data_IF_831816816354
#
_entry.id   IF_831816816354
#
_cell.length_a   1.000
_cell.length_b   1.000
_cell.length_c   1.000
_cell.angle_alpha   90.00
_cell.angle_beta   90.00
_cell.angle_gamma   90.00
#
_symmetry.space_group_name_H-M   'P 1'
#
loop_
_entity.id
_entity.type
_entity.pdbx_description
1 polymer ?
#
# COMPACT_ATOMS: atom_id res chain seq x y z
N UNK A 1 36.52 2.25 5.89
CA UNK A 1 35.36 2.03 6.13
C UNK A 1 34.54 2.11 5.01
N UNK A 2 34.00 0.69 4.75
CA UNK A 2 33.32 -0.38 3.79
C UNK A 2 31.81 -0.26 4.29
N UNK A 3 31.12 0.43 3.91
CA UNK A 3 29.33 0.87 3.78
C UNK A 3 29.21 -1.21 3.73
N UNK A 4 28.45 -1.98 4.47
CA UNK A 4 28.05 -3.26 4.24
C UNK A 4 26.52 -2.85 4.14
N UNK A 5 25.41 -3.54 3.32
CA UNK A 5 23.95 -3.84 3.50
C UNK A 5 24.03 -4.51 4.13
N UNK A 6 23.10 -5.05 5.36
CA UNK A 6 22.29 -6.11 5.46
C UNK A 6 20.80 -5.48 5.96
N UNK A 7 20.60 -6.89 5.23
CA UNK A 7 18.88 -6.86 5.86
C UNK A 7 18.13 -7.21 6.78
N UNK A 8 17.23 -5.61 7.11
CA UNK A 8 16.86 -5.54 8.43
C UNK A 8 15.53 -6.11 8.24
N UNK A 9 15.27 -6.65 7.46
CA UNK A 9 13.58 -7.64 7.99
C UNK A 9 13.25 -8.48 6.47
N UNK A 10 12.00 -8.79 6.43
CA UNK A 10 11.41 -9.32 5.22
C UNK A 10 10.25 -9.35 5.50
N UNK A 11 9.70 -9.02 3.89
CA UNK A 11 7.71 -9.38 3.73
C UNK A 11 7.51 -10.75 3.49
N UNK A 12 6.50 -11.58 4.64
CA UNK A 12 6.47 -12.88 4.26
C UNK A 12 5.51 -12.97 2.81
N UNK A 13 4.32 -12.45 3.05
CA UNK A 13 3.76 -12.81 1.58
C UNK A 13 3.81 -11.44 0.61
N UNK A 14 4.70 -11.27 -0.25
CA UNK A 14 5.09 -10.07 -1.05
C UNK A 14 4.57 -10.00 -2.32
N UNK A 15 3.64 -11.34 -2.79
CA UNK A 15 2.42 -11.07 -3.48
C UNK A 15 1.41 -11.04 -3.43
N UNK A 16 1.02 -11.50 -2.22
CA UNK A 16 -0.35 -10.94 -1.45
C UNK A 16 -0.25 -8.90 -0.90
N UNK A 17 0.89 -8.63 -0.92
CA UNK A 17 0.81 -7.11 -0.40
C UNK A 17 0.90 -6.39 -2.15
N UNK A 18 1.48 -6.89 -3.14
CA UNK A 18 1.72 -6.28 -4.47
C UNK A 18 -0.40 -6.15 -5.14
N UNK A 19 -0.55 -7.98 -4.53
CA UNK A 19 -2.20 -7.96 -5.55
C UNK A 19 -3.22 -6.55 -4.45
N UNK A 20 -3.30 -6.47 -3.05
CA UNK A 20 -3.38 -5.29 -2.03
C UNK A 20 -3.55 -4.10 -2.65
N UNK A 21 -1.86 -3.77 -2.96
CA UNK A 21 -1.33 -2.27 -3.81
C UNK A 21 -2.34 -1.69 -5.21
N UNK A 22 -2.43 -3.19 -6.10
CA UNK A 22 -2.85 -3.20 -7.18
C UNK A 22 -4.34 -3.51 -7.47
N UNK A 23 -4.96 -3.70 -6.85
CA UNK A 23 -6.39 -3.82 -6.44
C UNK A 23 -6.80 -3.72 -7.19
N UNK A 24 -7.64 -1.78 -7.84
CA UNK A 24 -8.01 -1.18 -9.01
C UNK A 24 -7.39 -1.33 -10.11
N UNK A 25 -6.53 -1.50 -10.29
CA UNK A 25 -5.72 -1.81 -11.55
C UNK A 25 -6.06 -3.33 -12.11
N UNK A 26 -6.58 -3.89 -11.76
CA UNK A 26 -7.05 -5.07 -12.55
C UNK A 26 -8.76 -5.28 -12.95
N UNK A 27 -9.48 -4.18 -12.48
CA UNK A 27 -10.74 -3.74 -12.98
C UNK A 27 -10.28 -3.13 -13.95
N UNK A 28 -9.52 -2.42 -14.25
CA UNK A 28 -9.63 -0.95 -15.38
C UNK A 28 -8.93 -1.64 -16.64
N UNK A 29 -8.17 -2.88 -16.86
CA UNK A 29 -8.13 -3.70 -17.93
C UNK A 29 -9.63 -3.81 -18.74
N UNK A 30 -9.85 -3.41 -19.48
CA UNK A 30 -10.69 -4.45 -20.32
C UNK A 30 -12.55 -4.57 -19.86
N UNK A 31 -13.29 -3.24 -19.88
CA UNK A 31 -14.39 -3.38 -19.80
C UNK A 31 -14.75 -2.97 -21.14
N UNK A 32 -14.14 -2.95 -22.18
CA UNK A 32 -15.06 -2.36 -23.48
C UNK A 32 -16.72 -2.74 -23.51
N UNK A 33 -17.93 -2.36 -23.33
CA UNK A 33 -18.72 -2.19 -23.72
C UNK A 33 -19.25 -2.09 -25.21
N UNK A 34 -19.26 -3.08 -26.22
CA UNK A 34 -19.80 -2.81 -27.33
C UNK A 34 -21.31 -3.98 -27.03
N UNK A 35 -22.17 -2.93 -26.69
CA UNK A 35 -23.47 -3.00 -27.14
C UNK A 35 -24.08 -2.64 -28.43
N UNK A 36 -24.27 -3.43 -29.51
CA UNK A 36 -26.13 -2.95 -30.14
C UNK A 36 -25.87 -3.54 -31.61
N UNK A 37 -26.81 -4.08 -32.17
CA UNK A 37 -27.61 -4.30 -33.00
C UNK A 37 -27.58 -4.74 -33.96
N UNK A 38 -28.29 -5.22 -35.32
CA UNK A 38 -29.05 -6.29 -35.38
C UNK A 38 -28.48 -6.76 -36.94
N UNK A 39 -29.43 -7.81 -36.88
CA UNK A 39 -30.22 -8.77 -38.22
C UNK A 39 -29.37 -8.99 -39.23
N UNK A 40 -29.44 -10.12 -39.85
CA UNK A 40 -30.01 -10.80 -40.99
C UNK A 40 -29.25 -11.24 -42.64
N UNK A 41 -28.99 -12.58 -42.18
CA UNK A 41 -28.85 -13.02 -43.94
C UNK A 41 -28.08 -14.27 -44.85
N UNK A 42 -28.29 -15.05 -44.71
CA UNK A 42 -28.01 -16.24 -45.59
C UNK A 42 -26.66 -16.83 -46.29
N UNK A 43 -26.86 -18.13 -46.60
CA UNK A 43 -26.45 -19.54 -47.30
C UNK A 43 -25.14 -19.74 -47.25
N UNK A 44 -24.62 -20.92 -46.80
CA UNK A 44 -24.42 -22.20 -47.76
C UNK A 44 -22.79 -22.26 -48.09
N UNK A 45 -22.23 -23.26 -47.51
CA UNK A 45 -21.49 -24.51 -48.03
C UNK A 45 -19.31 -24.11 -48.05
N UNK A 46 -19.21 -25.03 -47.52
CA UNK A 46 -18.37 -26.00 -47.65
C UNK A 46 -16.44 -25.87 -47.43
N UNK A 47 -15.71 -26.52 -46.49
CA UNK A 47 -14.25 -26.51 -46.47
C UNK A 47 -13.76 -25.62 -46.32
N UNK A 48 -13.50 -25.96 -45.29
CA UNK A 48 -12.03 -25.43 -44.55
C UNK A 48 -11.74 -25.33 -43.35
N UNK A 49 -12.07 -26.86 -42.90
CA UNK A 49 -11.81 -26.76 -41.43
C UNK A 49 -10.12 -27.14 -40.87
N UNK A 50 -10.12 -25.74 -40.75
CA UNK A 50 -8.44 -25.22 -40.48
C UNK A 50 -8.73 -25.70 -39.03
N UNK A 51 -7.93 -26.37 -38.46
CA UNK A 51 -7.88 -26.80 -37.21
C UNK A 51 -6.87 -25.45 -36.18
N UNK A 52 -7.60 -24.93 -34.93
CA UNK A 52 -7.30 -24.35 -34.02
C UNK A 52 -7.78 -25.15 -32.64
N UNK A 53 -7.27 -25.79 -32.08
CA UNK A 53 -7.44 -26.34 -30.31
C UNK A 53 -8.02 -24.77 -29.83
N UNK A 54 -8.88 -24.95 -29.23
CA UNK A 54 -8.78 -23.80 -28.31
C UNK A 54 -8.55 -24.55 -27.21
N UNK A 55 -6.97 -23.98 -27.01
CA UNK A 55 -6.18 -24.27 -25.43
C UNK A 55 -5.37 -23.64 -25.12
N UNK A 56 -5.92 -22.17 -25.18
CA UNK A 56 -5.53 -20.71 -24.86
C UNK A 56 -6.74 -20.24 -23.78
N UNK A 57 -6.81 -21.22 -22.60
CA UNK A 57 -7.09 -20.50 -21.42
C UNK A 57 -6.23 -19.46 -21.23
N UNK A 58 -7.00 -17.97 -21.75
CA UNK A 58 -5.94 -17.14 -20.91
C UNK A 58 -5.33 -17.35 -19.81
N UNK A 59 -4.26 -17.47 -19.08
CA UNK A 59 -3.66 -17.40 -17.98
C UNK A 59 -3.71 -15.80 -17.93
N UNK A 60 -4.33 -15.48 -16.66
CA UNK A 60 -4.24 -13.74 -16.12
C UNK A 60 -2.65 -13.13 -16.81
N UNK A 61 -2.40 -12.08 -17.59
CA UNK A 61 -0.95 -11.86 -17.88
C UNK A 61 -0.95 -10.95 -16.43
N UNK A 62 0.16 -11.57 -15.79
CA UNK A 62 0.67 -11.52 -14.63
C UNK A 62 1.84 -10.36 -15.24
N UNK A 63 1.35 -8.93 -15.30
CA UNK A 63 2.39 -7.98 -15.49
C UNK A 63 3.18 -7.83 -14.11
N UNK A 64 4.68 -8.47 -14.45
CA UNK A 64 5.66 -7.99 -13.56
C UNK A 64 5.72 -6.92 -14.06
N UNK A 65 5.43 -5.99 -12.44
CA UNK A 65 6.73 -4.71 -12.58
C UNK A 65 7.53 -5.34 -12.19
N UNK A 66 8.84 -4.91 -12.91
CA UNK A 66 10.01 -5.31 -12.02
C UNK A 66 10.78 -4.02 -11.32
N UNK A 67 9.93 -2.82 -10.96
CA UNK A 67 10.11 -1.75 -10.37
C UNK A 67 8.94 -1.25 -9.45
N UNK A 68 7.83 -2.70 -8.97
CA UNK A 68 6.58 -2.21 -8.39
C UNK A 68 6.87 -1.37 -7.44
N UNK A 69 7.62 -1.00 -5.93
CA UNK A 69 8.26 -0.23 -5.20
C UNK A 69 8.50 1.23 -5.71
N UNK A 70 8.91 1.60 -6.64
CA UNK A 70 9.19 2.60 -6.99
C UNK A 70 8.25 3.68 -7.33
N UNK A 71 7.20 3.24 -8.02
CA UNK A 71 5.58 3.58 -7.53
C UNK A 71 5.18 3.69 -6.20
N UNK A 72 5.49 3.15 -5.42
CA UNK A 72 4.83 3.18 -4.46
C UNK A 72 5.63 4.24 -3.15
N UNK A 73 4.44 4.41 -2.43
CA UNK A 73 4.72 5.18 -0.97
C UNK A 73 5.48 4.38 -0.01
N UNK A 74 6.58 4.80 1.10
CA UNK A 74 5.98 4.16 2.27
C UNK A 74 7.20 4.50 3.08
N UNK A 75 6.82 3.87 4.48
CA UNK A 75 6.98 4.56 5.45
C UNK A 75 7.21 3.35 6.48
N UNK A 76 8.73 3.34 7.19
CA UNK A 76 8.71 2.71 8.45
C UNK A 76 8.74 3.53 9.79
N UNK A 77 7.82 2.95 10.67
CA UNK A 77 7.85 3.68 11.83
C UNK A 77 9.62 3.45 12.24
N UNK A 78 9.72 4.90 13.54
CA UNK A 78 11.38 4.38 13.83
C UNK A 78 11.95 3.40 14.76
N UNK A 79 10.82 2.73 14.89
CA UNK A 79 11.03 1.54 16.02
C UNK A 79 11.41 0.66 15.15
N UNK A 80 11.19 0.30 13.89
CA UNK A 80 10.98 -1.03 12.78
C UNK A 80 9.23 -2.18 13.30
N UNK A 81 8.70 -1.22 14.20
CA UNK A 81 7.36 -2.20 14.17
C UNK A 81 6.49 -1.96 13.21
N UNK A 82 5.95 -1.11 12.70
CA UNK A 82 5.46 -0.62 11.57
C UNK A 82 5.74 -0.51 10.36
N UNK A 83 5.62 -1.04 9.14
CA UNK A 83 5.75 -0.81 8.10
C UNK A 83 4.54 -0.36 7.34
N UNK A 84 4.47 0.83 6.39
CA UNK A 84 3.15 1.71 5.88
C UNK A 84 3.77 1.40 4.28
N UNK A 85 2.63 1.29 3.83
CA UNK A 85 2.91 0.78 1.72
C UNK A 85 1.70 1.14 0.96
N UNK A 86 1.90 2.47 0.21
CA UNK A 86 0.83 2.78 -0.62
C UNK A 86 0.68 3.36 -2.00
N UNK A 87 -0.17 2.68 -3.03
CA UNK A 87 -0.10 3.34 -4.26
C UNK A 87 -1.57 3.65 -4.80
N UNK A 88 -1.42 4.96 -5.12
CA UNK A 88 -2.81 5.56 -6.07
C UNK A 88 -4.07 5.57 -4.62
N UNK A 89 -5.00 4.69 -4.10
CA UNK A 89 -5.56 4.96 -3.25
C UNK A 89 -5.75 4.18 -2.43
N UNK A 90 -4.84 2.77 -2.21
CA UNK A 90 -4.53 1.58 -1.32
C UNK A 90 -3.36 1.53 -0.81
N UNK A 91 -3.64 1.37 0.54
CA UNK A 91 -2.81 1.41 1.49
C UNK A 91 -2.56 0.08 2.22
N UNK A 92 -1.11 -0.71 2.46
CA UNK A 92 -0.97 -1.76 3.31
C UNK A 92 -0.75 -1.57 4.37
N UNK A 93 -0.94 -1.88 5.83
CA UNK A 93 -0.02 -1.58 6.81
C UNK A 93 0.48 -3.68 6.83
N UNK A 94 1.72 -2.96 7.21
CA UNK A 94 2.49 -4.56 7.57
C UNK A 94 3.06 -4.04 9.36
N UNK A 95 2.89 -4.79 10.01
CA UNK A 95 3.59 -5.00 11.53
C UNK A 95 4.91 -5.97 11.41
N UNK A 96 5.51 -5.82 12.35
CA UNK A 96 6.77 -6.76 12.45
C UNK A 96 6.55 -7.70 13.59
N UNK A 97 7.34 -8.83 13.51
CA UNK A 97 7.42 -9.80 14.62
C UNK A 97 8.70 -10.26 14.32
N UNK A 98 9.25 -10.51 15.31
CA UNK A 98 10.74 -11.51 15.61
C UNK A 98 10.38 -12.76 15.35
N UNK A 99 11.13 -13.29 14.63
CA UNK A 99 11.22 -15.03 14.47
C UNK A 99 12.48 -15.42 15.10
N UNK A 100 12.85 -16.00 16.76
CA UNK A 100 13.86 -15.93 16.87
C UNK A 100 14.71 -17.25 16.46
N UNK A 101 13.79 -18.06 15.62
CA UNK A 101 13.67 -19.62 15.40
C UNK A 101 14.59 -19.47 13.86
N UNK A 102 14.34 -18.97 12.92
CA UNK A 102 15.34 -18.36 11.97
C UNK A 102 16.19 -18.25 11.78
N UNK A 103 16.79 -19.39 11.04
CA UNK A 103 18.83 -18.98 10.37
C UNK A 103 18.79 -17.61 9.18
N UNK A 104 18.04 -17.24 8.97
CA UNK A 104 17.94 -16.51 8.00
C UNK A 104 18.69 -15.28 8.17
N UNK A 105 19.18 -14.23 7.59
CA UNK A 105 19.83 -13.55 7.63
C UNK A 105 18.71 -12.56 8.38
N UNK A 106 17.37 -12.37 8.90
CA UNK A 106 16.69 -11.13 8.90
C UNK A 106 15.78 -11.35 9.69
N UNK A 107 15.99 -11.80 10.90
CA UNK A 107 15.08 -12.45 12.18
C UNK A 107 13.36 -11.68 11.97
N UNK A 108 13.56 -10.48 11.14
CA UNK A 108 12.30 -9.99 11.38
C UNK A 108 11.59 -9.69 10.23
N UNK A 109 10.20 -10.52 10.48
CA UNK A 109 8.87 -10.40 9.71
C UNK A 109 8.01 -9.80 9.66
N UNK A 110 7.72 -9.41 8.31
CA UNK A 110 6.86 -7.96 8.13
C UNK A 110 5.37 -8.73 7.95
N UNK A 111 4.50 -8.75 8.24
CA UNK A 111 2.88 -9.32 8.22
C UNK A 111 2.13 -8.12 8.11
N UNK A 112 1.15 -8.33 6.96
CA UNK A 112 -0.11 -7.52 6.42
C UNK A 112 -1.17 -8.18 7.76
N UNK A 113 -1.18 -6.80 8.16
CA UNK A 113 -2.42 -6.53 9.43
C UNK A 113 -3.72 -5.63 8.76
N UNK A 114 -3.47 -5.03 7.98
CA UNK A 114 -4.65 -4.16 7.50
C UNK A 114 -3.89 -3.89 5.56
N UNK A 115 -5.39 -4.07 5.06
CA UNK A 115 -5.35 -3.25 3.65
C UNK A 115 -6.88 -2.74 3.22
N UNK A 116 -6.57 -1.47 2.72
CA UNK A 116 -7.89 -1.12 1.98
C UNK A 116 -7.85 0.34 1.58
N UNK A 117 -9.23 1.11 1.36
CA UNK A 117 -8.98 2.43 0.57
C UNK A 117 -8.96 3.36 1.64
N UNK A 118 -8.05 4.25 2.04
CA UNK A 118 -8.11 5.57 3.03
C UNK A 118 -9.11 6.66 2.46
N UNK A 119 -9.25 6.50 1.03
CA UNK A 119 -9.59 7.62 0.59
C UNK A 119 -11.34 7.86 0.56
N UNK A 120 -11.86 9.20 1.25
CA UNK A 120 -13.22 9.59 1.27
C UNK A 120 -13.54 10.47 0.48
N UNK A 121 -13.08 11.22 -0.49
CA UNK A 121 -13.01 11.83 -1.90
C UNK A 121 -13.37 11.11 -2.71
N UNK A 122 -13.94 11.83 -3.91
CA UNK A 122 -14.23 10.99 -5.35
C UNK A 122 -12.77 10.81 -6.14
N UNK A 123 -12.33 10.17 -6.38
CA UNK A 123 -10.75 10.32 -7.35
C UNK A 123 -10.13 10.79 -6.35
N UNK A 124 -9.94 10.70 -5.13
CA UNK A 124 -8.72 11.26 -4.43
C UNK A 124 -7.52 10.21 -4.70
N UNK A 125 -6.25 10.87 -4.37
CA UNK A 125 -5.05 9.78 -4.33
C UNK A 125 -3.89 10.38 -2.98
N UNK A 126 -4.16 9.21 -2.38
CA UNK A 126 -2.47 9.01 -1.08
C UNK A 126 -1.39 9.80 -2.62
N UNK A 127 -0.94 10.92 -1.54
CA UNK A 127 0.22 11.53 -2.25
C UNK A 127 1.56 11.39 -1.55
N UNK A 128 1.45 11.11 0.24
CA UNK A 128 2.71 10.78 0.91
C UNK A 128 2.16 10.27 2.27
N UNK A 129 2.93 9.45 2.57
CA UNK A 129 2.80 8.36 3.80
C UNK A 129 4.01 8.87 5.07
N UNK A 130 3.60 8.74 6.39
CA UNK A 130 4.30 9.11 7.14
C UNK A 130 4.30 7.81 8.56
N UNK A 131 4.81 7.28 8.92
CA UNK A 131 4.41 6.57 10.45
C UNK A 131 5.47 7.02 11.32
N UNK A 132 4.47 8.03 12.37
CA UNK A 132 4.86 8.52 13.35
C UNK A 132 4.52 7.83 14.65
N UNK A 133 5.84 8.12 15.66
CA UNK A 133 5.31 6.87 16.64
C UNK A 133 4.77 8.87 17.98
N UNK A 134 3.56 7.73 18.79
CA UNK A 134 3.16 8.95 19.42
C UNK A 134 3.41 8.11 20.85
N UNK A 135 3.81 9.47 21.90
CA UNK A 135 3.91 8.94 22.81
C UNK A 135 2.81 9.17 23.53
N UNK A 136 2.16 8.89 24.77
CA UNK A 136 1.14 9.13 25.18
C UNK A 136 1.48 10.37 25.92
N UNK A 137 0.88 11.18 26.33
CA UNK A 137 0.83 12.56 27.05
C UNK A 137 1.66 11.94 28.64
N UNK A 138 2.73 12.11 29.25
CA UNK A 138 3.01 10.74 30.20
C UNK A 138 2.44 12.04 31.39
N UNK A 139 1.71 11.70 32.09
CA UNK A 139 1.25 12.54 33.49
C UNK A 139 2.14 11.75 34.70
N UNK A 140 3.52 11.19 34.12
CA UNK A 140 4.20 10.13 35.19
C UNK A 140 5.84 10.80 34.67
N UNK A 141 6.51 11.28 35.10
CA UNK A 141 7.81 11.05 35.22
C UNK A 141 8.69 10.24 35.23
N UNK A 142 8.42 9.07 34.18
CA UNK A 142 9.22 8.02 33.86
C UNK A 142 10.45 8.17 32.81
N UNK A 143 11.68 8.12 33.10
CA UNK A 143 12.86 8.44 31.83
C UNK A 143 12.92 7.31 31.11
N UNK A 144 11.95 6.40 30.65
CA UNK A 144 11.75 5.23 28.84
C UNK A 144 10.72 5.66 28.45
N UNK A 145 10.82 6.95 27.54
CA UNK A 145 9.48 6.70 26.24
C UNK A 145 10.16 5.97 25.22
N UNK A 146 9.46 5.02 25.79
CA UNK A 146 9.01 4.00 24.72
C UNK A 146 7.81 5.24 23.94
N UNK A 147 7.50 4.79 23.02
CA UNK A 147 6.74 4.89 22.04
C UNK A 147 4.94 4.73 22.22
N UNK A 148 3.91 4.73 22.78
CA UNK A 148 2.80 4.09 23.36
C UNK A 148 2.34 3.66 22.18
N UNK A 149 2.48 3.75 21.10
CA UNK A 149 1.75 3.37 19.67
C UNK A 149 2.37 4.13 18.53
N UNK A 150 2.41 3.48 17.46
CA UNK A 150 2.65 4.04 16.13
C UNK A 150 1.37 4.65 15.16
N UNK A 151 1.34 5.60 14.90
CA UNK A 151 -0.22 5.76 14.20
C UNK A 151 0.57 6.27 12.56
N UNK A 152 -0.10 6.29 11.74
CA UNK A 152 -0.22 6.23 10.12
C UNK A 152 -0.34 7.44 9.59
N UNK A 153 0.37 8.65 9.52
CA UNK A 153 -0.28 9.92 8.53
C UNK A 153 -0.38 9.67 7.02
N UNK A 154 -1.73 10.16 6.45
CA UNK A 154 -1.52 10.05 5.21
C UNK A 154 -1.74 11.64 4.67
N UNK A 155 -1.27 11.99 3.38
CA UNK A 155 -1.17 12.98 2.51
C UNK A 155 -2.30 12.95 1.46
N UNK A 156 -3.07 13.23 0.80
CA UNK A 156 -4.18 13.36 0.02
C UNK A 156 -4.26 14.26 -1.25
N UNK A 157 -3.97 14.08 -2.28
CA UNK A 157 -4.18 15.17 -3.83
C UNK A 157 -5.61 16.06 -3.14
N UNK A 158 -6.49 15.83 -2.65
CA UNK A 158 -7.23 17.08 -2.35
C UNK A 158 -6.65 18.05 -1.32
N UNK A 159 -5.69 17.94 -0.29
CA UNK A 159 -5.32 18.64 0.21
C UNK A 159 -5.51 18.38 2.18
N UNK A 160 -6.30 17.07 2.04
CA UNK A 160 -6.70 16.42 3.27
C UNK A 160 -5.18 15.85 3.85
N UNK A 161 -5.25 15.95 5.12
CA UNK A 161 -4.38 15.43 5.94
C UNK A 161 -4.88 14.45 6.99
N UNK A 162 -4.95 12.92 6.98
CA UNK A 162 -5.85 11.94 7.32
C UNK A 162 -4.86 11.27 9.07
N UNK A 163 -5.14 11.04 9.83
CA UNK A 163 -4.23 9.85 10.71
C UNK A 163 -5.04 8.67 10.90
N UNK A 164 -4.32 7.50 10.59
CA UNK A 164 -4.87 6.19 11.12
C UNK A 164 -4.13 5.35 12.09
N UNK A 165 -4.89 4.84 12.79
CA UNK A 165 -4.24 3.61 13.50
C UNK A 165 -3.59 2.61 13.03
N UNK A 166 -2.47 1.90 13.78
CA UNK A 166 -1.96 0.71 13.52
C UNK A 166 -3.03 -0.39 12.32
N UNK A 167 -4.57 -0.30 12.54
CA UNK A 167 -5.27 -1.23 12.23
C UNK A 167 -6.31 -0.89 11.34
N UNK A 168 -5.67 0.55 10.79
CA UNK A 168 -6.62 1.19 9.88
C UNK A 168 -7.74 2.03 10.37
N UNK A 169 -8.34 2.22 11.76
CA UNK A 169 -8.84 2.80 11.79
C UNK A 169 -8.68 4.17 12.11
N UNK A 170 -9.66 5.37 11.69
CA UNK A 170 -9.45 6.85 11.12
C UNK A 170 -9.60 7.03 12.65
N UNK A 171 -8.00 8.31 12.75
CA UNK A 171 -8.65 9.14 14.45
C UNK A 171 -8.62 10.55 14.07
N UNK A 172 -8.44 11.04 12.71
CA UNK A 172 -7.83 12.24 12.85
C UNK A 172 -8.39 12.83 11.10
N UNK A 173 -8.46 14.09 10.45
CA UNK A 173 -8.84 14.05 8.94
C UNK A 173 -9.26 15.34 9.37
N UNK A 174 -8.37 16.69 8.47
CA UNK A 174 -8.82 17.60 8.19
C UNK A 174 -7.63 18.57 6.90
N UNK A 175 -8.93 18.95 6.30
CA UNK A 175 -7.79 20.07 4.90
C UNK A 175 -7.22 20.40 5.45
N UNK A 176 -5.86 20.73 5.34
CA UNK A 176 -4.87 21.75 5.15
C UNK A 176 -4.37 22.35 4.61
N UNK A 177 -3.98 22.08 3.39
CA UNK A 177 -3.57 22.43 1.93
C UNK A 177 -4.94 22.52 0.85
N UNK A 178 -4.60 23.48 0.09
CA UNK A 178 -5.57 24.10 -1.02
C UNK A 178 -5.22 23.29 -1.92
N UNK A 179 -3.86 21.94 -1.90
CA UNK A 179 -3.65 21.54 -3.35
C UNK A 179 -3.14 20.14 -2.23
N UNK A 180 -2.77 19.30 -3.16
CA UNK A 180 -1.66 17.97 -2.88
C UNK A 180 -0.94 18.24 -1.66
N UNK A 181 -1.17 17.39 -0.89
CA UNK A 181 -0.01 17.11 0.26
C UNK A 181 1.09 16.97 0.27
N UNK A 182 2.78 16.96 -0.30
CA UNK A 182 3.54 16.89 -0.78
C UNK A 182 4.45 16.18 0.18
N UNK A 183 3.93 16.51 1.27
CA UNK A 183 5.18 15.40 2.01
C UNK A 183 5.12 15.78 3.65
N UNK A 184 4.86 15.01 4.80
CA UNK A 184 4.68 15.03 5.62
C UNK A 184 5.76 15.32 6.63
N UNK A 185 6.10 16.40 8.09
CA UNK A 185 7.08 16.40 8.89
C UNK A 185 6.85 16.65 9.73
N UNK A 186 7.13 16.26 10.79
CA UNK A 186 7.28 16.42 12.63
C UNK A 186 8.03 16.64 13.03
N UNK A 187 7.93 17.19 13.90
CA UNK A 187 9.04 17.64 14.80
C UNK A 187 8.65 17.49 16.29
N UNK A 188 9.40 16.63 17.32
CA UNK A 188 8.22 17.02 18.65
C UNK A 188 9.00 18.14 19.56
N UNK A 189 8.11 18.41 19.86
CA UNK A 189 8.62 20.10 20.74
C UNK A 189 9.63 19.97 21.15
N UNK A 190 10.57 20.73 21.46
CA UNK A 190 11.84 20.98 22.80
C UNK A 190 11.03 22.08 23.53
N UNK A 191 11.03 21.57 24.64
CA UNK A 191 10.61 22.82 25.66
C UNK A 191 11.61 23.65 26.26
N UNK A 192 11.30 24.58 26.18
CA UNK A 192 12.03 25.61 26.26
C UNK A 192 12.89 25.64 27.42
N UNK A 193 14.27 26.12 27.10
CA UNK A 193 15.10 25.79 28.08
C UNK A 193 15.26 26.86 29.53
#
# INVERSE_FOLDING_TARGET
MSCQMSAFGSIVDLEGVKKCLYLGHLTSGNLSLKNSQSQEKKTVNNEDAWGWSIEDAEKPVVVSHPNWLDECGFSLSPTGELMALTYRQNLVILMSKWDSSEESSSKTKYHMVWHGDPCQEHNELITCVCALPLAAPQTHRSSHSVPDWTCIALGFSSGALRFYTEKGDLLFSEVLEEGPVVSIKCQTVSPSR
#
